data_IF_679825346692
#
_entry.id   IF_679825346692
#
_cell.length_a   1.000
_cell.length_b   1.000
_cell.length_c   1.000
_cell.angle_alpha   90.00
_cell.angle_beta   90.00
_cell.angle_gamma   90.00
#
_symmetry.space_group_name_H-M   'P 1'
#
loop_
_entity.id
_entity.type
_entity.pdbx_description
1 polymer ?
#
# COMPACT_ATOMS: atom_id res chain seq x y z
N UNK A 1 16.43 -4.31 -14.45
CA UNK A 1 16.44 -6.17 -14.58
C UNK A 1 16.03 -7.20 -15.90
N UNK A 2 16.71 -7.92 -16.18
CA UNK A 2 17.00 -8.47 -17.31
C UNK A 2 16.83 -9.96 -16.94
N UNK A 3 15.48 -10.46 -17.25
CA UNK A 3 15.34 -11.57 -17.51
C UNK A 3 15.47 -12.79 -18.70
N UNK A 4 15.81 -13.60 -18.31
CA UNK A 4 15.77 -14.87 -19.56
C UNK A 4 15.47 -16.02 -19.25
N UNK A 5 14.27 -16.97 -20.19
CA UNK A 5 14.14 -18.35 -19.97
C UNK A 5 14.18 -18.57 -21.38
N UNK A 6 14.64 -19.89 -21.63
CA UNK A 6 14.92 -21.07 -22.50
C UNK A 6 13.92 -21.15 -23.84
N UNK A 7 12.64 -20.44 -23.31
CA UNK A 7 11.10 -20.94 -23.77
C UNK A 7 11.00 -20.10 -24.34
N UNK A 8 11.04 -18.73 -23.62
CA UNK A 8 9.93 -17.51 -23.63
C UNK A 8 10.84 -16.07 -24.21
N UNK A 9 12.37 -16.76 -24.01
CA UNK A 9 13.20 -15.34 -25.18
C UNK A 9 13.98 -14.39 -23.49
N UNK A 10 14.27 -13.27 -23.63
CA UNK A 10 14.83 -12.34 -23.30
C UNK A 10 13.93 -11.20 -22.60
N UNK A 11 13.37 -10.69 -21.69
CA UNK A 11 12.96 -9.29 -21.14
C UNK A 11 14.09 -8.28 -20.39
N UNK A 12 13.65 -6.90 -20.38
CA UNK A 12 14.20 -6.17 -19.46
C UNK A 12 12.97 -5.30 -19.15
N UNK A 13 12.98 -4.72 -18.38
CA UNK A 13 12.59 -3.75 -17.55
C UNK A 13 13.15 -3.10 -16.39
N UNK A 14 12.22 -1.51 -16.52
CA UNK A 14 13.22 -0.52 -15.62
C UNK A 14 12.55 -0.78 -14.25
N UNK A 15 14.01 -0.89 -13.09
CA UNK A 15 12.81 -0.62 -11.80
C UNK A 15 13.77 -0.06 -11.04
N UNK A 16 14.71 0.72 -10.95
CA UNK A 16 15.30 2.18 -10.54
C UNK A 16 15.48 3.15 -11.87
N UNK A 17 15.20 4.50 -12.01
CA UNK A 17 15.02 5.15 -13.06
C UNK A 17 16.18 6.67 -12.27
N UNK A 18 17.71 6.12 -11.91
CA UNK A 18 19.01 6.99 -11.30
C UNK A 18 19.95 6.03 -11.80
N UNK A 19 20.99 6.62 -11.07
CA UNK A 19 22.56 6.02 -10.90
C UNK A 19 22.72 4.39 -10.57
N UNK A 20 23.94 3.84 -10.99
CA UNK A 20 23.42 2.73 -10.15
C UNK A 20 24.54 2.76 -8.82
N UNK A 21 25.05 3.99 -8.56
CA UNK A 21 25.54 4.76 -7.45
C UNK A 21 24.56 4.70 -6.37
N UNK A 22 23.30 5.02 -6.69
CA UNK A 22 22.19 6.05 -6.44
C UNK A 22 21.56 4.50 -5.47
N UNK A 23 21.63 3.83 -6.22
CA UNK A 23 20.81 2.63 -6.35
C UNK A 23 21.66 1.68 -5.21
N UNK A 24 22.50 1.50 -5.20
CA UNK A 24 23.27 0.70 -4.38
C UNK A 24 23.36 1.31 -2.86
N UNK A 25 23.42 3.04 -2.65
CA UNK A 25 23.83 3.79 -1.76
C UNK A 25 22.04 3.36 -0.79
N UNK A 26 21.28 2.76 -2.09
CA UNK A 26 19.37 3.34 -1.61
C UNK A 26 19.59 1.44 -0.82
N UNK A 27 19.69 0.91 -1.22
CA UNK A 27 19.84 -0.65 -1.38
C UNK A 27 20.49 -0.57 0.52
N UNK A 28 22.08 0.06 0.93
CA UNK A 28 22.63 0.24 1.98
C UNK A 28 21.77 0.83 3.01
N UNK A 29 21.04 2.20 2.85
CA UNK A 29 20.46 2.69 3.34
C UNK A 29 19.29 1.36 4.14
N UNK A 30 18.85 0.95 3.84
CA UNK A 30 18.03 -0.06 3.83
C UNK A 30 18.32 -1.58 4.75
N UNK A 31 19.53 -1.37 4.87
CA UNK A 31 20.63 -2.55 5.80
C UNK A 31 20.74 -3.47 5.05
N UNK A 32 20.76 -3.70 3.62
CA UNK A 32 21.06 -4.86 2.83
C UNK A 32 22.57 -4.46 2.74
N UNK A 33 23.12 -5.91 2.79
CA UNK A 33 24.71 -6.40 2.78
C UNK A 33 25.14 -6.62 1.29
N UNK A 34 24.48 -5.29 0.15
CA UNK A 34 25.45 -5.14 -1.31
C UNK A 34 26.68 -6.45 -1.06
N UNK A 35 27.47 -6.71 -1.09
CA UNK A 35 28.50 -7.81 -1.33
C UNK A 35 28.65 -9.00 -1.05
N UNK A 36 27.10 -9.34 -0.10
CA UNK A 36 26.28 -11.04 0.23
C UNK A 36 24.82 -10.99 -0.83
N UNK A 37 24.97 -10.27 -2.03
CA UNK A 37 24.04 -10.70 -3.06
C UNK A 37 24.68 -11.94 -3.58
N UNK A 38 23.82 -13.06 -4.09
CA UNK A 38 23.64 -14.51 -4.53
C UNK A 38 24.85 -14.23 -5.33
N UNK A 39 26.32 -14.44 -5.81
CA UNK A 39 26.80 -14.63 -7.20
C UNK A 39 27.12 -15.33 -7.92
N UNK A 40 25.85 -16.45 -8.07
CA UNK A 40 25.38 -17.46 -9.07
C UNK A 40 24.16 -17.37 -8.81
N UNK A 41 23.63 -18.80 -10.17
CA UNK A 41 22.00 -19.13 -9.97
C UNK A 41 22.39 -20.54 -9.05
N UNK A 42 23.36 -20.71 -8.65
CA UNK A 42 22.95 -22.02 -7.41
C UNK A 42 23.22 -21.72 -6.18
N UNK A 43 23.31 -20.90 -5.87
CA UNK A 43 23.63 -19.96 -4.46
C UNK A 43 22.05 -19.08 -4.21
N UNK A 44 21.76 -18.73 -5.51
CA UNK A 44 20.01 -17.93 -5.64
C UNK A 44 19.64 -19.33 -5.40
N UNK A 45 19.37 -20.56 -5.89
CA UNK A 45 18.22 -21.50 -6.06
C UNK A 45 18.38 -22.64 -4.76
N UNK A 46 19.45 -22.58 -4.26
CA UNK A 46 19.72 -22.83 -2.69
C UNK A 46 19.14 -21.95 -1.88
N UNK A 47 18.84 -20.84 -2.00
CA UNK A 47 18.08 -19.73 -1.39
C UNK A 47 16.28 -20.07 -1.83
N UNK A 48 15.84 -20.32 -2.59
CA UNK A 48 14.83 -19.99 -3.38
C UNK A 48 13.70 -21.49 -3.24
N UNK A 49 14.79 -22.19 -2.59
CA UNK A 49 13.97 -24.23 -2.39
C UNK A 49 12.46 -23.96 -1.80
N UNK A 50 11.93 -23.69 -2.26
CA UNK A 50 10.43 -24.09 -2.26
C UNK A 50 9.55 -24.99 -1.04
N UNK A 51 10.09 -25.12 0.03
CA UNK A 51 9.67 -25.29 0.78
C UNK A 51 9.00 -24.19 1.63
N UNK A 52 7.05 -24.93 1.48
CA UNK A 52 6.16 -24.44 2.33
C UNK A 52 6.15 -22.83 2.69
N UNK A 53 5.10 -21.94 2.29
CA UNK A 53 4.99 -20.22 2.59
C UNK A 53 5.03 -20.24 4.06
N UNK A 54 5.34 -21.14 4.93
CA UNK A 54 5.25 -21.21 6.28
C UNK A 54 6.79 -21.48 6.59
N UNK A 55 7.89 -20.89 6.36
CA UNK A 55 9.20 -20.95 6.51
C UNK A 55 9.47 -20.19 7.71
N UNK A 56 10.06 -20.60 8.51
CA UNK A 56 10.55 -19.85 9.90
C UNK A 56 11.10 -18.86 9.73
N UNK A 57 11.54 -18.48 8.65
CA UNK A 57 12.70 -16.89 8.25
C UNK A 57 11.25 -16.15 7.94
N UNK A 58 10.06 -16.69 7.45
CA UNK A 58 8.76 -15.85 6.96
C UNK A 58 8.77 -14.38 7.98
N UNK A 59 9.02 -13.16 8.06
CA UNK A 59 8.75 -12.26 9.04
C UNK A 59 7.55 -11.94 8.98
N UNK A 60 7.04 -11.66 10.68
CA UNK A 60 5.98 -11.18 10.95
C UNK A 60 5.94 -10.14 10.37
N UNK A 61 3.91 -10.58 9.73
CA UNK A 61 3.56 -9.71 8.67
C UNK A 61 3.20 -8.16 9.57
N UNK A 62 3.70 -6.92 8.53
CA UNK A 62 3.52 -5.92 9.03
C UNK A 62 2.34 -5.16 9.45
N UNK A 63 1.12 -5.52 8.35
CA UNK A 63 0.09 -5.56 8.30
C UNK A 63 -0.69 -6.33 7.50
N UNK A 64 -1.84 -6.50 7.19
CA UNK A 64 -2.77 -8.21 6.62
C UNK A 64 -3.69 -7.44 6.15
N UNK A 65 -3.87 -7.56 4.65
CA UNK A 65 -5.37 -7.34 4.12
C UNK A 65 -5.95 -8.39 4.27
N UNK A 66 -7.46 -8.38 4.62
CA UNK A 66 -8.78 -9.07 4.92
C UNK A 66 -9.58 -8.81 3.56
N UNK A 67 -9.67 -9.31 2.73
CA UNK A 67 -10.41 -9.20 1.83
C UNK A 67 -11.83 -9.44 1.47
N UNK A 68 -12.67 -8.96 2.49
CA UNK A 68 -13.68 -8.72 2.42
C UNK A 68 -14.92 -9.31 2.09
N UNK A 69 -14.82 -8.45 0.34
CA UNK A 69 -15.41 -8.90 -0.45
C UNK A 69 -15.30 -8.54 -1.92
N UNK A 70 -14.80 -9.42 -3.20
CA UNK A 70 -15.10 -8.67 -4.43
C UNK A 70 -15.95 -8.02 -5.08
N UNK A 71 -17.05 -7.59 -4.18
CA UNK A 71 -18.04 -6.64 -5.10
C UNK A 71 -17.38 -4.95 -4.93
N UNK A 72 -18.02 -4.05 -5.83
CA UNK A 72 -17.92 -2.92 -5.74
C UNK A 72 -18.82 -2.32 -6.59
N UNK A 73 -18.78 -0.56 -6.48
CA UNK A 73 -19.59 -0.14 -6.56
C UNK A 73 -19.11 0.89 -8.07
N UNK A 74 -17.88 0.33 -8.57
CA UNK A 74 -17.28 0.76 -9.39
C UNK A 74 -16.60 -0.43 -10.61
N UNK A 75 -16.13 0.27 -11.66
CA UNK A 75 -15.66 -0.65 -12.83
C UNK A 75 -14.68 0.18 -13.44
N UNK A 76 -13.55 0.03 -12.89
CA UNK A 76 -12.59 0.86 -12.81
C UNK A 76 -11.54 0.43 -14.45
N UNK A 77 -10.80 1.11 -15.42
CA UNK A 77 -10.56 0.95 -16.43
C UNK A 77 -8.60 0.46 -15.71
N UNK A 78 -8.06 0.77 -14.58
CA UNK A 78 -7.31 0.41 -13.67
C UNK A 78 -7.64 0.01 -12.30
N UNK A 79 -7.50 -1.73 -12.42
CA UNK A 79 -7.61 -2.04 -10.75
C UNK A 79 -6.74 -2.96 -10.90
N UNK A 80 -5.97 -3.28 -9.76
CA UNK A 80 -5.13 -4.31 -9.03
C UNK A 80 -6.01 -5.76 -8.62
N UNK A 81 -7.27 -5.54 -8.11
CA UNK A 81 -7.61 -6.32 -7.50
C UNK A 81 -9.06 -6.98 -8.27
N UNK A 82 -8.93 -6.58 -9.15
CA UNK A 82 -10.35 -7.49 -9.67
C UNK A 82 -10.22 -7.94 -11.18
N UNK A 83 -10.72 -9.51 -10.94
CA UNK A 83 -10.46 -10.32 -12.25
C UNK A 83 -11.98 -10.23 -12.87
N UNK A 84 -12.64 -10.20 -14.25
CA UNK A 84 -13.38 -9.95 -14.68
C UNK A 84 -13.94 -11.82 -14.26
N UNK A 85 -13.47 -12.53 -14.38
CA UNK A 85 -13.75 -13.92 -14.47
C UNK A 85 -14.09 -14.39 -12.73
N UNK A 86 -13.82 -13.77 -11.64
CA UNK A 86 -13.51 -14.28 -10.81
C UNK A 86 -15.00 -14.13 -9.96
N UNK A 87 -15.91 -15.47 -9.74
CA UNK A 87 -16.83 -15.13 -8.96
C UNK A 87 -17.44 -14.56 -7.71
N UNK A 88 -18.52 -13.76 -7.73
CA UNK A 88 -18.79 -12.84 -6.87
C UNK A 88 -18.52 -13.59 -5.50
N UNK A 89 -17.68 -13.41 -4.25
CA UNK A 89 -17.44 -13.10 -3.24
C UNK A 89 -17.53 -12.50 -2.27
N UNK A 90 -18.42 -13.06 -1.30
CA UNK A 90 -18.68 -12.11 -0.04
C UNK A 90 -18.71 -12.71 1.45
N UNK A 91 -17.04 -13.21 1.99
CA UNK A 91 -17.06 -13.66 2.93
C UNK A 91 -18.20 -13.33 4.22
N UNK A 92 -18.64 -14.65 4.86
CA UNK A 92 -20.03 -14.51 5.96
C UNK A 92 -19.49 -13.36 6.85
N UNK A 93 -19.89 -12.78 8.00
CA UNK A 93 -19.26 -12.23 9.02
C UNK A 93 -18.58 -13.07 10.52
N UNK A 94 -19.04 -14.72 10.05
CA UNK A 94 -18.15 -14.96 10.92
C UNK A 94 -17.24 -16.07 10.35
N UNK A 95 -17.07 -15.86 8.76
CA UNK A 95 -16.09 -16.03 8.08
C UNK A 95 -14.95 -15.12 8.20
N UNK A 96 -15.03 -14.15 7.88
CA UNK A 96 -14.43 -13.06 8.77
C UNK A 96 -13.39 -12.78 9.74
N UNK A 97 -14.56 -13.40 10.78
CA UNK A 97 -13.98 -13.10 12.21
C UNK A 97 -13.20 -14.07 13.05
N UNK A 98 -13.37 -15.45 12.07
CA UNK A 98 -12.40 -16.64 12.00
C UNK A 98 -11.35 -16.21 11.24
N UNK A 99 -10.97 -15.55 9.94
CA UNK A 99 -9.65 -15.40 9.93
C UNK A 99 -9.46 -13.97 10.28
N UNK A 100 -9.68 -13.39 10.71
CA UNK A 100 -9.34 -12.52 11.88
C UNK A 100 -8.96 -12.19 12.99
N UNK A 101 -9.19 -13.73 13.87
CA UNK A 101 -8.84 -14.58 14.90
C UNK A 101 -7.59 -15.42 14.47
N UNK A 102 -7.45 -15.83 13.39
CA UNK A 102 -6.09 -16.84 12.28
C UNK A 102 -4.76 -15.73 12.64
N UNK A 103 -5.88 -14.71 11.95
CA UNK A 103 -4.21 -13.55 11.52
C UNK A 103 -3.52 -13.21 12.63
N UNK A 104 -4.81 -12.69 13.77
CA UNK A 104 -3.91 -12.70 15.12
C UNK A 104 -3.14 -13.40 15.90
N UNK A 105 -3.95 -14.65 15.62
CA UNK A 105 -2.67 -15.64 16.17
C UNK A 105 -1.21 -15.69 15.60
N UNK A 106 -1.30 -15.45 14.38
CA UNK A 106 0.00 -15.84 13.39
C UNK A 106 0.68 -14.23 13.45
N UNK A 107 0.50 -12.83 13.90
CA UNK A 107 1.19 -11.62 13.73
C UNK A 107 1.25 -11.22 15.08
N UNK A 108 0.49 -11.61 16.31
CA UNK A 108 0.68 -11.38 17.65
C UNK A 108 -0.42 -10.22 17.99
N UNK A 109 -0.34 -9.89 19.41
CA UNK A 109 -1.53 -8.94 19.94
C UNK A 109 -0.89 -7.71 19.27
N UNK A 110 0.35 -7.02 19.18
CA UNK A 110 0.17 -5.71 18.23
C UNK A 110 -0.43 -5.58 17.06
N UNK A 111 -0.87 -6.88 16.39
CA UNK A 111 -1.15 -6.97 14.97
C UNK A 111 -2.50 -5.69 14.40
N UNK A 112 -1.85 -5.21 13.23
CA UNK A 112 -2.66 -4.49 12.31
C UNK A 112 -4.18 -4.84 11.44
N UNK A 113 -4.93 -4.35 11.29
CA UNK A 113 -6.00 -4.77 10.09
C UNK A 113 -6.34 -4.03 9.21
N UNK A 114 -6.36 -4.31 7.58
CA UNK A 114 -6.97 -3.66 6.39
C UNK A 114 -8.15 -4.69 6.45
N UNK A 115 -8.90 -3.79 6.10
CA UNK A 115 -10.34 -3.99 5.10
C UNK A 115 -10.29 -3.58 3.82
N UNK A 116 -10.05 -4.76 2.85
CA UNK A 116 -9.89 -4.45 1.39
C UNK A 116 -10.62 -5.18 0.79
N UNK A 117 -10.23 -5.21 -0.70
CA UNK A 117 -11.56 -5.64 -1.34
C UNK A 117 -11.76 -5.11 -2.75
N UNK A 118 -12.94 -5.43 -2.99
CA UNK A 118 -13.60 -4.58 -4.36
C UNK A 118 -13.51 -2.98 -3.96
N UNK A 119 -14.50 -3.34 -2.92
CA UNK A 119 -14.88 -1.99 -1.76
C UNK A 119 -15.61 -2.40 -0.58
N UNK A 120 -14.83 -2.58 0.12
CA UNK A 120 -15.38 -2.79 2.04
C UNK A 120 -16.73 -2.27 1.81
N UNK A 121 -16.79 -0.73 1.69
CA UNK A 121 -17.79 0.30 2.39
C UNK A 121 -19.21 -0.15 1.78
N UNK A 122 -19.13 -1.07 0.83
CA UNK A 122 -20.52 -1.56 0.25
C UNK A 122 -20.88 -2.40 0.50
N UNK A 123 -20.84 -3.47 1.92
CA UNK A 123 -20.93 -4.24 2.51
C UNK A 123 -22.21 -3.58 3.50
N UNK A 124 -23.06 -4.71 3.98
CA UNK A 124 -23.91 -3.98 4.47
C UNK A 124 -23.94 -3.98 6.34
N UNK A 125 -23.07 -5.22 6.63
CA UNK A 125 -22.19 -5.21 7.67
C UNK A 125 -21.25 -5.00 8.26
N UNK A 126 -20.59 -3.67 7.29
CA UNK A 126 -19.64 -3.65 7.79
C UNK A 126 -19.45 -2.56 9.12
N UNK A 127 -20.15 -2.51 9.36
CA UNK A 127 -20.38 -1.58 10.80
C UNK A 127 -19.69 -2.80 11.72
N UNK A 128 -20.74 -3.82 11.59
CA UNK A 128 -20.92 -5.63 12.66
C UNK A 128 -19.46 -5.67 12.17
N UNK A 129 -19.13 -5.91 10.63
CA UNK A 129 -16.95 -6.26 10.71
C UNK A 129 -16.55 -5.74 11.90
N UNK A 130 -16.33 -3.98 11.79
CA UNK A 130 -15.78 -3.69 12.50
C UNK A 130 -15.80 -3.65 13.73
N UNK A 131 -16.43 -3.69 14.49
CA UNK A 131 -17.08 -3.94 16.01
C UNK A 131 -16.74 -5.33 15.81
N UNK A 132 -16.95 -6.54 15.18
CA UNK A 132 -15.99 -7.61 15.41
C UNK A 132 -14.11 -7.31 15.50
N UNK A 133 -13.77 -7.01 14.50
CA UNK A 133 -12.10 -6.74 14.49
C UNK A 133 -12.11 -5.76 15.74
N UNK A 134 -12.56 -5.11 17.08
CA UNK A 134 -12.24 -4.35 17.83
C UNK A 134 -12.43 -5.20 18.87
N UNK A 135 -13.73 -6.11 18.96
CA UNK A 135 -13.95 -7.17 19.94
C UNK A 135 -12.72 -8.22 20.10
N UNK A 136 -12.44 -8.36 18.87
CA UNK A 136 -10.52 -9.13 18.51
C UNK A 136 -9.41 -9.08 19.45
N UNK A 137 -9.46 -7.43 19.28
CA UNK A 137 -9.12 -6.93 20.23
C UNK A 137 -7.81 -6.17 19.07
N UNK A 138 -7.98 -5.78 17.79
CA UNK A 138 -7.77 -5.13 17.25
C UNK A 138 -7.60 -3.68 17.47
N UNK A 139 -6.69 -3.08 17.89
CA UNK A 139 -6.73 -1.41 18.26
C UNK A 139 -6.53 -0.28 16.58
N UNK A 140 -6.32 -0.69 15.86
CA UNK A 140 -5.48 0.09 14.35
C UNK A 140 -6.73 -0.87 13.56
N UNK A 141 -7.81 -0.41 12.81
CA UNK A 141 -8.45 -0.92 11.94
C UNK A 141 -8.58 0.32 11.10
N UNK A 142 -8.03 -0.18 9.54
CA UNK A 142 -8.42 0.34 8.54
C UNK A 142 -9.46 -0.15 7.75
N UNK A 143 -9.54 1.05 6.90
CA UNK A 143 -10.96 0.41 6.01
C UNK A 143 -10.21 1.12 4.48
N UNK A 144 -9.65 0.30 3.25
CA UNK A 144 -9.10 1.05 2.35
C UNK A 144 -10.33 0.82 1.37
N UNK A 145 -10.62 2.12 0.73
CA UNK A 145 -11.71 2.71 -0.11
C UNK A 145 -11.56 3.77 -0.88
N UNK A 146 -12.53 3.30 -2.11
CA UNK A 146 -13.10 4.73 -3.30
C UNK A 146 -13.30 5.73 -2.12
N UNK A 147 -14.12 5.34 -1.06
CA UNK A 147 -14.78 7.20 -0.67
C UNK A 147 -16.75 7.20 -0.95
N UNK A 148 -16.57 6.47 -2.21
CA UNK A 148 -18.34 6.86 -2.62
C UNK A 148 -19.01 7.20 -1.47
N UNK A 149 -19.33 5.76 -1.01
CA UNK A 149 -20.48 5.77 0.23
C UNK A 149 -20.15 6.56 2.02
N UNK A 150 -18.79 6.96 1.86
CA UNK A 150 -18.60 7.77 2.79
C UNK A 150 -18.64 8.96 2.41
N UNK A 151 -18.31 9.64 1.51
CA UNK A 151 -19.29 10.59 0.97
C UNK A 151 -20.67 10.55 0.47
N UNK A 152 -21.44 9.95 0.33
CA UNK A 152 -23.06 10.11 0.38
C UNK A 152 -23.14 9.76 1.66
N UNK A 153 -23.06 8.95 2.88
CA UNK A 153 -23.50 8.85 3.99
C UNK A 153 -22.36 9.58 5.01
N UNK A 154 -22.86 10.60 5.58
CA UNK A 154 -21.92 11.38 6.78
C UNK A 154 -22.16 10.28 7.64
N UNK A 155 -23.57 9.64 7.87
CA UNK A 155 -23.62 8.52 9.45
C UNK A 155 -22.77 7.48 9.25
N UNK A 156 -22.60 7.02 8.18
CA UNK A 156 -21.45 5.79 7.87
C UNK A 156 -20.11 6.25 8.54
N UNK A 157 -19.37 7.15 8.35
CA UNK A 157 -18.09 7.57 8.75
C UNK A 157 -18.10 7.87 10.64
N UNK A 158 -19.36 8.46 10.80
CA UNK A 158 -19.34 8.09 12.71
C UNK A 158 -19.97 7.02 12.69
N UNK A 159 -20.72 6.09 12.37
CA UNK A 159 -20.98 4.79 12.87
C UNK A 159 -19.79 3.89 12.96
N UNK A 160 -19.17 4.02 11.63
CA UNK A 160 -17.52 3.32 12.06
C UNK A 160 -16.78 3.98 12.58
N UNK A 161 -16.50 4.66 13.02
CA UNK A 161 -15.43 5.51 14.25
C UNK A 161 -15.93 5.30 15.46
N UNK A 162 -17.35 5.19 15.45
CA UNK A 162 -18.28 4.05 16.81
C UNK A 162 -17.50 2.47 16.92
N UNK A 163 -17.77 1.75 16.18
CA UNK A 163 -17.19 0.81 15.92
C UNK A 163 -16.19 0.44 15.80
N UNK A 164 -14.98 1.39 16.06
CA UNK A 164 -13.72 1.40 16.17
C UNK A 164 -12.83 1.30 14.86
N UNK A 165 -13.21 1.92 13.86
CA UNK A 165 -12.67 2.34 12.57
C UNK A 165 -11.80 3.70 13.22
N UNK A 166 -10.38 3.42 13.27
CA UNK A 166 -9.28 4.26 12.83
C UNK A 166 -8.90 5.18 11.81
N UNK A 167 -8.56 4.74 11.02
CA UNK A 167 -7.92 4.95 9.45
C UNK A 167 -8.88 4.66 8.26
N UNK A 168 -8.97 5.83 7.39
CA UNK A 168 -9.37 5.68 6.34
C UNK A 168 -8.16 5.71 5.16
N UNK A 169 -7.61 4.52 4.33
CA UNK A 169 -7.10 4.77 2.88
C UNK A 169 -7.89 4.88 1.94
N UNK A 170 -7.79 6.47 1.96
CA UNK A 170 -8.52 6.61 0.43
C UNK A 170 -7.69 7.09 -0.66
N UNK A 171 -8.81 6.12 -1.82
CA UNK A 171 -7.72 5.98 -3.21
C UNK A 171 -8.30 7.57 -3.49
N UNK A 172 -7.01 8.33 -3.55
CA UNK A 172 -6.81 9.86 -4.26
C UNK A 172 -5.89 10.07 -4.82
N UNK A 173 -6.43 10.28 -6.19
CA UNK A 173 -4.99 10.36 -7.59
C UNK A 173 -4.70 11.56 -8.16
N UNK A 174 -5.17 12.80 -7.21
CA UNK A 174 -5.07 14.19 -8.18
C UNK A 174 -6.32 15.37 -7.49
N UNK A 175 -5.84 16.49 -8.23
CA UNK A 175 -6.39 17.49 -7.22
C UNK A 175 -7.10 18.24 -8.84
N UNK A 176 -7.26 17.45 -9.96
CA UNK A 176 -8.09 17.75 -11.01
C UNK A 176 -9.39 16.49 -11.31
N UNK A 177 -10.06 16.41 -12.21
CA UNK A 177 -10.37 15.27 -12.63
C UNK A 177 -9.62 14.42 -13.55
N UNK A 178 -8.95 14.89 -14.36
CA UNK A 178 -8.23 14.05 -15.55
C UNK A 178 -7.77 12.89 -15.07
N UNK A 179 -6.79 12.63 -13.83
CA UNK A 179 -6.63 11.56 -13.16
C UNK A 179 -7.32 10.33 -12.99
N UNK A 180 -8.46 10.99 -12.39
CA UNK A 180 -9.54 10.17 -12.29
C UNK A 180 -10.29 9.52 -13.49
N UNK A 181 -10.53 10.36 -14.29
CA UNK A 181 -11.38 9.82 -16.04
C UNK A 181 -9.84 8.71 -16.30
N UNK A 182 -8.65 8.97 -15.94
CA UNK A 182 -7.71 7.70 -16.65
C UNK A 182 -7.93 6.69 -15.46
N UNK A 183 -8.28 6.51 -13.98
CA UNK A 183 -8.31 5.43 -13.36
C UNK A 183 -9.75 4.54 -13.63
N UNK A 184 -10.68 5.86 -13.40
CA UNK A 184 -11.72 5.02 -12.65
C UNK A 184 -12.94 5.32 -13.93
N UNK A 185 -12.31 6.40 -14.97
CA UNK A 185 -13.67 6.42 -16.02
C UNK A 185 -14.59 7.36 -15.72
N UNK A 186 -14.66 8.28 -14.59
CA UNK A 186 -15.50 9.47 -14.09
C UNK A 186 -14.97 10.66 -13.37
N UNK A 187 -15.33 11.67 -13.15
CA UNK A 187 -15.00 12.56 -12.25
C UNK A 187 -15.21 12.11 -10.94
N UNK A 188 -14.23 12.37 -9.76
CA UNK A 188 -14.32 11.80 -8.89
C UNK A 188 -13.75 12.63 -7.66
N UNK A 189 -13.14 14.37 -8.09
CA UNK A 189 -12.67 14.61 -7.01
C UNK A 189 -13.39 15.18 -5.85
N UNK A 190 -15.10 15.63 -6.29
CA UNK A 190 -15.34 16.09 -5.40
C UNK A 190 -16.03 15.46 -4.32
N UNK A 191 -15.89 14.03 -4.62
CA UNK A 191 -16.64 12.87 -3.93
C UNK A 191 -15.07 12.76 -2.92
N UNK A 192 -14.15 12.56 -3.49
CA UNK A 192 -12.83 12.39 -2.35
C UNK A 192 -12.83 13.43 -1.45
N UNK A 193 -12.70 14.47 -1.67
CA UNK A 193 -12.98 15.79 -0.72
C UNK A 193 -14.42 15.85 -0.05
N UNK A 194 -15.32 15.33 -0.41
CA UNK A 194 -16.92 15.08 0.36
C UNK A 194 -16.39 13.86 1.51
N UNK A 195 -15.89 12.84 0.93
CA UNK A 195 -15.31 12.05 2.47
C UNK A 195 -14.33 12.26 2.97
N UNK A 196 -12.83 12.72 2.11
CA UNK A 196 -12.26 13.81 3.37
C UNK A 196 -13.02 14.49 4.56
N UNK A 197 -13.88 15.43 4.66
CA UNK A 197 -14.91 16.35 5.05
C UNK A 197 -15.03 15.22 6.22
N UNK A 198 -16.09 14.67 5.62
CA UNK A 198 -17.08 13.38 6.30
C UNK A 198 -16.40 12.27 7.47
N UNK A 199 -15.05 12.04 7.25
CA UNK A 199 -13.58 11.65 8.09
C UNK A 199 -13.57 12.97 9.00
N UNK A 200 -13.10 13.30 8.90
CA UNK A 200 -12.95 14.94 9.56
C UNK A 200 -14.02 15.32 10.95
N UNK A 201 -15.27 15.30 10.30
CA UNK A 201 -16.59 15.03 10.81
C UNK A 201 -16.94 14.09 12.00
N UNK A 202 -16.16 13.00 11.87
CA UNK A 202 -16.03 11.57 12.22
C UNK A 202 -15.21 11.66 13.37
N UNK A 203 -14.12 12.35 13.52
CA UNK A 203 -13.27 12.13 14.16
C UNK A 203 -12.38 10.88 14.00
N UNK A 204 -11.94 10.42 12.33
CA UNK A 204 -11.36 9.56 11.62
C UNK A 204 -9.95 10.19 11.24
N UNK A 205 -9.11 9.74 11.24
CA UNK A 205 -7.94 9.42 10.44
C UNK A 205 -7.81 9.02 8.75
N UNK A 206 -6.97 10.02 8.31
CA UNK A 206 -7.57 9.75 6.71
C UNK A 206 -5.85 9.68 6.11
N UNK A 207 -5.42 8.59 5.41
CA UNK A 207 -4.19 8.39 4.18
C UNK A 207 -4.73 8.52 2.86
N UNK A 208 -4.50 9.47 2.28
CA UNK A 208 -4.61 9.62 1.03
C UNK A 208 -3.50 8.91 -0.05
N UNK A 209 -4.51 7.90 -0.92
CA UNK A 209 -3.67 6.75 -1.77
C UNK A 209 -3.63 7.34 -3.29
N UNK A 210 -2.37 7.40 -3.44
CA UNK A 210 -2.45 7.81 -5.05
C UNK A 210 -1.63 6.89 -6.05
N UNK A 211 -2.70 6.05 -6.83
CA UNK A 211 -1.68 5.38 -7.78
C UNK A 211 -1.01 6.34 -8.78
N UNK A 212 0.10 6.23 -8.63
CA UNK A 212 1.08 7.28 -9.38
C UNK A 212 1.10 6.73 -11.12
N UNK A 213 0.74 7.43 -11.67
CA UNK A 213 0.16 7.23 -13.41
C UNK A 213 1.15 7.84 -14.58
N UNK A 214 2.31 7.78 -14.85
CA UNK A 214 2.97 8.97 -15.75
C UNK A 214 2.61 9.19 -17.03
N UNK A 215 2.51 11.24 -16.85
CA UNK A 215 2.10 11.47 -17.60
C UNK A 215 0.42 11.96 -17.42
N UNK A 216 -0.29 11.06 -16.16
CA UNK A 216 -1.75 11.40 -15.92
C UNK A 216 -1.58 12.16 -14.72
N UNK A 217 -0.93 11.80 -13.44
CA UNK A 217 -1.64 12.55 -12.29
C UNK A 217 0.29 13.01 -11.54
N UNK A 218 1.46 12.20 -12.39
CA UNK A 218 3.00 12.72 -11.62
C UNK A 218 3.38 14.18 -11.65
N UNK A 219 2.36 14.84 -12.30
CA UNK A 219 2.55 16.15 -12.22
C UNK A 219 1.66 17.21 -11.58
N UNK A 220 0.74 16.27 -10.62
CA UNK A 220 -0.04 17.22 -9.47
C UNK A 220 0.11 16.44 -8.13
N UNK A 221 1.44 15.83 -8.14
CA UNK A 221 1.91 15.08 -6.87
C UNK A 221 2.13 16.45 -5.62
N UNK A 222 2.96 17.64 -5.74
CA UNK A 222 2.87 18.59 -4.85
C UNK A 222 1.80 19.38 -4.69
N UNK A 223 0.55 19.34 -5.25
CA UNK A 223 -1.40 19.71 -4.96
C UNK A 223 -1.50 18.68 -4.05
N UNK A 224 -1.39 17.42 -3.93
CA UNK A 224 -2.04 16.61 -3.15
C UNK A 224 -1.13 16.92 -1.85
N UNK A 225 -0.19 16.70 -1.68
CA UNK A 225 0.66 17.43 -0.69
C UNK A 225 0.17 18.61 -0.29
N UNK A 226 -0.12 19.97 -0.71
CA UNK A 226 -0.59 20.87 -0.10
C UNK A 226 -2.33 20.64 0.22
N UNK A 227 -2.87 20.09 -0.18
CA UNK A 227 -4.20 19.45 -0.21
C UNK A 227 -4.23 19.07 1.47
N UNK A 228 -3.10 17.81 1.58
CA UNK A 228 -2.86 16.88 2.60
C UNK A 228 -2.91 18.26 4.20
N UNK A 229 -1.58 18.98 3.69
CA UNK A 229 -1.76 20.35 4.77
C UNK A 229 -2.56 21.08 5.26
N UNK A 230 -3.41 21.47 4.07
CA UNK A 230 -4.86 22.01 4.35
C UNK A 230 -5.67 20.82 5.49
N UNK A 231 -5.46 20.05 5.29
CA UNK A 231 -6.51 18.77 5.87
C UNK A 231 -5.94 18.76 7.02
N UNK A 232 -4.99 18.60 7.68
CA UNK A 232 -4.73 18.10 9.31
C UNK A 232 -5.21 18.77 10.00
N UNK A 233 -5.61 18.14 11.25
CA UNK A 233 -5.06 17.33 11.49
C UNK A 233 -5.35 15.71 11.21
N UNK A 234 -6.48 15.86 10.22
CA UNK A 234 -7.23 14.83 9.84
C UNK A 234 -6.75 13.79 8.99
N UNK A 235 -6.06 14.46 7.60
CA UNK A 235 -5.03 13.71 6.87
C UNK A 235 -3.72 13.50 7.69
N UNK A 236 -3.20 12.57 7.41
CA UNK A 236 -1.90 12.14 8.27
C UNK A 236 -0.99 11.27 7.40
N UNK A 237 -1.19 11.15 6.05
CA UNK A 237 -0.78 10.57 5.74
C UNK A 237 -0.95 10.85 3.80
N UNK A 238 0.14 10.62 3.04
CA UNK A 238 0.22 10.96 1.39
C UNK A 238 1.04 9.46 1.28
N UNK A 239 0.19 8.77 0.39
CA UNK A 239 0.84 7.32 0.11
C UNK A 239 0.97 7.06 -1.27
N UNK A 240 2.13 7.49 -1.86
CA UNK A 240 2.38 7.37 -3.38
C UNK A 240 2.92 6.17 -4.14
N UNK A 241 1.92 5.32 -4.95
CA UNK A 241 2.06 3.62 -5.11
C UNK A 241 2.54 3.88 -7.18
N UNK A 242 3.75 3.91 -7.40
CA UNK A 242 4.29 3.95 -8.35
C UNK A 242 3.14 2.70 -9.31
N UNK A 243 2.64 2.90 -10.02
CA UNK A 243 1.67 1.74 -10.99
C UNK A 243 2.23 0.64 -10.98
N UNK A 244 1.85 -0.32 -10.67
CA UNK A 244 2.63 -1.74 -11.11
C UNK A 244 1.14 -2.22 -12.14
N UNK A 245 1.65 -3.48 -12.85
CA UNK A 245 0.68 -3.70 -13.84
C UNK A 245 0.42 -5.31 -14.17
N UNK A 246 -0.91 -5.55 -12.95
CA UNK A 246 -1.62 -6.49 -12.36
C UNK A 246 -3.12 -6.24 -12.50
N UNK A 247 -3.88 -7.10 -12.51
CA UNK A 247 -4.96 -7.18 -12.69
C UNK A 247 -5.96 -6.64 -13.92
N UNK A 248 -6.82 -5.63 -13.93
CA UNK A 248 -7.19 -5.10 -15.12
C UNK A 248 -6.55 -3.33 -15.25
N UNK A 249 -5.67 -3.06 -16.41
CA UNK A 249 -4.90 -1.95 -16.97
C UNK A 249 -5.07 -2.14 -18.51
N UNK A 250 -4.44 -1.14 -19.38
CA UNK A 250 -4.95 -1.15 -20.21
C UNK A 250 -3.11 -1.20 -20.95
N UNK A 251 -3.23 -2.08 -21.58
CA UNK A 251 -1.64 -2.81 -22.07
C UNK A 251 -1.11 -2.17 -23.28
N UNK A 252 -1.70 -1.56 -24.00
CA UNK A 252 -1.25 -0.08 -25.21
C UNK A 252 -0.39 0.83 -24.10
N UNK A 253 -0.46 0.84 -23.01
CA UNK A 253 -0.07 1.77 -22.49
C UNK A 253 0.73 1.70 -21.54
N UNK A 254 1.87 1.02 -21.06
CA UNK A 254 2.91 0.66 -20.51
C UNK A 254 3.88 1.24 -20.06
N UNK A 255 3.96 2.26 -19.18
CA UNK A 255 4.98 3.38 -19.11
C UNK A 255 5.52 3.28 -17.50
N UNK A 256 6.36 2.60 -16.64
CA UNK A 256 6.77 2.37 -15.58
C UNK A 256 7.81 3.72 -15.27
N UNK A 257 6.97 3.79 -13.65
CA UNK A 257 7.58 5.17 -12.76
C UNK A 257 7.93 4.50 -11.51
N UNK A 258 9.41 5.03 -11.19
CA UNK A 258 9.80 4.27 -10.23
C UNK A 258 10.10 5.13 -8.82
N UNK A 259 10.42 4.84 -7.55
CA UNK A 259 10.22 5.05 -6.58
C UNK A 259 11.60 6.47 -6.86
N UNK A 260 12.81 6.93 -7.46
CA UNK A 260 12.97 7.71 -7.63
C UNK A 260 12.79 9.09 -8.19
N UNK A 261 11.90 8.14 -9.24
CA UNK A 261 10.99 9.66 -10.12
C UNK A 261 10.18 9.97 -9.24
N UNK A 262 9.52 9.60 -8.53
CA UNK A 262 8.21 9.60 -7.14
C UNK A 262 9.13 10.42 -6.22
N UNK A 263 10.02 10.34 -5.94
CA UNK A 263 10.98 11.38 -5.00
C UNK A 263 11.32 12.82 -5.91
N UNK A 264 11.80 12.67 -7.01
CA UNK A 264 12.05 13.64 -7.96
C UNK A 264 11.03 14.50 -8.05
N UNK A 265 9.92 14.22 -8.30
CA UNK A 265 8.68 14.84 -8.71
C UNK A 265 8.18 15.47 -7.35
N UNK A 266 8.05 15.49 -5.93
CA UNK A 266 8.42 15.62 -4.80
C UNK A 266 9.04 16.82 -4.83
N UNK A 267 10.06 16.67 -4.90
CA UNK A 267 11.61 17.63 -4.70
C UNK A 267 11.12 18.75 -5.96
N UNK A 268 10.53 18.53 -7.10
CA UNK A 268 10.26 19.62 -8.10
C UNK A 268 9.39 20.53 -7.71
N UNK A 269 8.04 19.61 -7.02
CA UNK A 269 6.77 20.45 -7.04
C UNK A 269 6.30 21.23 -5.51
N UNK A 270 7.22 20.22 -4.58
CA UNK A 270 7.18 20.37 -3.02
C UNK A 270 8.11 21.73 -2.59
N UNK A 271 7.97 22.41 -2.05
CA UNK A 271 8.93 23.79 -1.56
C UNK A 271 9.77 23.33 -0.11
N UNK A 272 9.01 22.60 0.36
CA UNK A 272 9.01 22.21 1.78
C UNK A 272 9.72 20.50 1.96
N UNK A 273 9.73 19.61 0.82
CA UNK A 273 10.00 18.45 0.65
C UNK A 273 11.23 18.39 -0.21
N UNK A 274 12.25 18.09 0.19
CA UNK A 274 13.80 17.60 -0.46
C UNK A 274 13.53 15.98 -0.76
N UNK A 275 14.08 15.28 -1.85
CA UNK A 275 14.99 14.32 -2.01
C UNK A 275 15.71 13.55 -1.21
N UNK A 276 16.10 14.25 -0.40
CA UNK A 276 17.37 13.94 0.91
C UNK A 276 16.11 13.42 2.23
N UNK A 277 15.10 13.83 2.22
CA UNK A 277 14.53 13.63 3.30
C UNK A 277 13.94 12.35 3.04
N UNK A 278 13.66 11.97 2.33
CA UNK A 278 13.53 10.12 1.96
C UNK A 278 14.35 8.50 2.13
N UNK A 279 13.92 7.83 3.07
CA UNK A 279 14.95 6.42 2.60
C UNK A 279 13.63 5.61 2.59
N UNK A 280 14.20 3.86 2.35
CA UNK A 280 13.79 2.91 2.42
C UNK A 280 12.76 2.56 3.48
N UNK A 281 11.78 1.98 3.21
CA UNK A 281 11.45 1.68 5.11
C UNK A 281 12.36 0.14 5.83
N UNK A 282 11.85 0.57 6.93
CA UNK A 282 12.50 -0.19 7.85
C UNK A 282 12.52 -1.69 8.34
N UNK A 283 11.27 -1.82 7.72
CA UNK A 283 10.31 -3.38 7.53
C UNK A 283 10.28 -4.17 6.60
N UNK A 284 10.83 -3.46 5.08
CA UNK A 284 10.32 -3.99 3.91
C UNK A 284 11.94 -4.10 3.14
N UNK A 285 11.81 -4.63 2.18
CA UNK A 285 12.89 -4.49 0.74
C UNK A 285 13.17 -3.49 0.78
N UNK A 286 14.49 -3.00 0.28
CA UNK A 286 14.79 -1.35 0.07
C UNK A 286 14.00 -1.02 -1.43
N UNK A 287 13.74 -1.69 -1.83
CA UNK A 287 13.52 -1.44 -3.23
C UNK A 287 11.90 -1.40 -3.30
N UNK A 288 11.36 -1.76 -2.29
CA UNK A 288 9.42 -1.92 -2.43
C UNK A 288 9.21 -0.65 -1.57
N UNK A 289 9.88 0.31 -0.82
CA UNK A 289 9.20 1.76 -0.15
C UNK A 289 10.42 2.99 0.26
N UNK A 290 9.79 3.83 0.35
CA UNK A 290 10.24 5.36 0.73
C UNK A 290 8.95 5.74 1.54
N UNK A 291 9.80 6.02 2.55
CA UNK A 291 9.08 6.97 3.78
C UNK A 291 10.29 8.17 4.20
N UNK A 292 9.02 9.71 4.04
CA UNK A 292 9.28 10.48 5.24
C UNK A 292 8.62 10.98 6.03
N UNK A 293 8.75 11.35 6.98
CA UNK A 293 7.68 12.50 8.29
C UNK A 293 8.36 13.99 8.68
N UNK A 294 7.27 14.37 8.39
CA UNK A 294 7.18 15.97 8.75
C UNK A 294 6.21 16.25 9.54
N UNK A 295 6.62 17.71 9.96
CA UNK A 295 5.76 18.35 11.24
C UNK A 295 5.30 19.43 10.25
N UNK A 296 4.25 19.39 10.86
CA UNK A 296 3.60 21.02 10.05
C UNK A 296 4.10 22.30 11.67
N UNK A 297 5.05 23.42 11.03
CA UNK A 297 5.33 24.04 11.93
C UNK A 297 4.09 25.54 11.63
N UNK A 298 4.59 26.47 13.00
CA UNK A 298 3.66 27.71 12.65
C UNK A 298 3.77 28.64 11.74
N UNK A 299 4.65 28.28 11.07
CA UNK A 299 4.81 29.28 9.86
C UNK A 299 4.23 28.48 8.35
N UNK A 300 3.77 27.79 8.76
CA UNK A 300 2.41 26.75 7.76
C UNK A 300 3.80 25.71 6.75
N UNK A 301 4.51 25.67 7.05
CA UNK A 301 5.55 25.08 6.17
C UNK A 301 6.23 23.41 7.02
N UNK A 302 6.13 22.74 5.58
CA UNK A 302 6.57 21.50 6.80
C UNK A 302 8.08 21.17 6.89
N UNK A 303 8.26 20.97 8.11
CA UNK A 303 9.89 20.81 8.75
C UNK A 303 9.73 18.73 9.24
N UNK A 304 10.68 18.68 8.04
CA UNK A 304 11.55 17.15 8.02
C UNK A 304 12.05 16.99 9.28
N UNK A 305 11.22 15.61 9.67
CA UNK A 305 11.73 14.92 10.98
C UNK A 305 12.66 13.80 11.01
N UNK A 306 12.52 12.95 9.62
CA UNK A 306 13.21 12.29 9.42
C UNK A 306 14.33 12.67 8.24
N UNK A 307 15.80 11.87 8.66
CA UNK A 307 16.71 12.14 7.94
C UNK A 307 17.46 10.92 7.82
N UNK A 308 17.80 10.55 6.83
CA UNK A 308 17.96 8.87 6.57
C UNK A 308 19.76 8.76 6.54
N UNK A 309 20.37 8.05 7.13
CA UNK A 309 21.48 7.94 7.11
C UNK A 309 21.65 5.97 7.43
N UNK A 310 22.85 5.54 6.69
CA UNK A 310 22.98 3.83 6.77
C UNK A 310 21.99 3.57 8.13
N UNK A 311 21.49 2.96 8.20
CA UNK A 311 20.60 1.85 8.86
C UNK A 311 21.20 0.55 9.23
N UNK A 312 21.42 -0.20 10.56
CA UNK A 312 21.11 -1.18 10.55
C UNK A 312 20.15 -1.92 11.29
N UNK A 313 20.22 -3.44 9.92
CA UNK A 313 19.26 -3.99 10.19
C UNK A 313 18.35 -4.05 12.02
N UNK A 314 17.43 -3.96 12.11
CA UNK A 314 16.80 -4.20 13.80
C UNK A 314 15.46 -5.21 13.52
N UNK A 315 16.21 -6.22 14.91
CA UNK A 315 15.20 -7.27 14.54
C UNK A 315 13.87 -7.12 14.79
N UNK A 316 13.76 -5.87 15.48
CA UNK A 316 12.31 -5.80 15.93
C UNK A 316 11.05 -4.30 15.00
N UNK A 317 12.03 -4.51 13.69
CA UNK A 317 11.24 -3.69 12.59
C UNK A 317 9.82 -3.98 12.31
N UNK A 318 9.29 -4.50 12.48
CA UNK A 318 7.53 -4.90 12.32
C UNK A 318 7.09 -4.46 13.27
N UNK A 319 7.53 -4.80 14.58
CA UNK A 319 6.99 -4.11 16.04
C UNK A 319 6.94 -2.45 15.57
N UNK A 320 7.90 -2.10 15.44
CA UNK A 320 8.94 -0.53 15.61
C UNK A 320 7.24 0.00 14.19
N UNK A 321 7.41 -0.51 13.36
CA UNK A 321 6.68 0.02 12.25
C UNK A 321 5.42 -0.23 12.45
N UNK A 322 4.46 -1.20 13.68
CA UNK A 322 2.88 -1.05 14.06
C UNK A 322 2.98 -0.10 14.66
N UNK A 323 4.15 0.33 15.44
CA UNK A 323 4.09 1.37 16.65
C UNK A 323 4.24 2.65 16.12
N UNK A 324 4.89 2.88 15.06
CA UNK A 324 5.01 4.17 14.52
C UNK A 324 3.44 4.44 13.70
N UNK A 325 3.05 3.06 12.66
CA UNK A 325 1.72 3.37 12.21
C UNK A 325 0.81 4.05 13.12
N UNK A 326 0.94 3.36 14.32
CA UNK A 326 -0.44 3.84 15.48
C UNK A 326 -0.29 5.32 15.98
N UNK A 327 1.05 6.03 15.92
CA UNK A 327 1.22 7.13 16.47
C UNK A 327 0.98 8.06 15.63
N UNK A 328 1.41 7.54 14.28
CA UNK A 328 0.99 8.63 13.22
C UNK A 328 0.00 8.54 12.27
N UNK A 329 -0.66 7.37 11.90
CA UNK A 329 -1.73 7.75 11.46
C UNK A 329 -3.29 6.87 12.25
N UNK A 330 -3.20 7.30 13.47
CA UNK A 330 -4.44 7.15 14.16
C UNK A 330 -4.70 8.75 14.61
N UNK A 331 -6.23 8.54 14.70
CA UNK A 331 -6.55 9.75 15.01
C UNK A 331 -6.14 10.44 16.03
N UNK A 332 -5.31 11.84 16.06
CA UNK A 332 -4.95 12.54 16.56
C UNK A 332 -4.71 13.82 16.83
N UNK A 333 -4.72 14.97 17.71
CA UNK A 333 -4.13 16.53 17.36
C UNK A 333 -3.12 16.86 16.46
N UNK A 334 -1.65 15.64 16.92
CA UNK A 334 -0.55 16.55 16.72
C UNK A 334 -0.56 16.40 14.42
N UNK A 335 0.13 17.40 14.08
CA UNK A 335 0.01 17.73 12.80
C UNK A 335 1.70 17.04 12.42
N UNK A 336 1.66 15.89 12.31
CA UNK A 336 2.52 15.16 12.10
C UNK A 336 2.14 14.65 10.45
N UNK A 337 2.68 14.63 9.39
CA UNK A 337 2.71 14.44 7.94
C UNK A 337 3.23 12.95 7.50
N UNK A 338 3.11 11.93 7.57
CA UNK A 338 3.95 11.10 6.70
C UNK A 338 3.78 11.48 5.16
N UNK A 339 4.80 10.91 4.35
CA UNK A 339 5.16 11.44 2.81
C UNK A 339 5.26 9.95 2.39
N UNK A 340 5.68 9.08 2.03
CA UNK A 340 5.90 7.94 1.13
C UNK A 340 4.94 6.96 0.55
N UNK A 341 5.64 5.70 0.04
CA UNK A 341 4.91 4.87 -1.19
C UNK A 341 5.50 3.39 -0.80
N UNK A 342 4.40 2.62 -2.06
CA UNK A 342 5.03 1.64 -2.06
C UNK A 342 5.00 1.09 -3.58
N UNK A 343 6.10 0.39 -4.20
CA UNK A 343 6.13 -0.17 -5.63
C UNK A 343 5.91 -1.53 -5.60
N UNK A 344 4.54 -1.78 -6.16
CA UNK A 344 4.95 -3.33 -5.94
C UNK A 344 5.13 -4.36 -6.69
N UNK A 345 5.36 -5.20 -7.05
CA UNK A 345 6.20 -5.82 -8.14
C UNK A 345 4.69 -6.45 -8.61
N UNK A 346 4.79 -6.51 -10.28
CA UNK A 346 3.94 -7.50 -11.17
C UNK A 346 5.49 -8.50 -11.74
N UNK A 347 4.74 -8.98 -13.11
CA UNK A 347 4.71 -10.34 -13.69
C UNK A 347 6.39 -9.92 -14.51
N UNK A 348 6.80 -8.39 -14.95
CA UNK A 348 8.11 -8.00 -15.67
C UNK A 348 9.03 -7.72 -14.58
N UNK A 349 8.95 -7.19 -12.77
CA UNK A 349 9.65 -7.33 -12.55
C UNK A 349 9.76 -8.18 -10.91
N UNK A 350 8.99 -8.77 -11.24
CA UNK A 350 8.93 -9.99 -9.86
C UNK A 350 10.70 -10.30 -9.23
N UNK A 351 10.58 -10.05 -8.09
CA UNK A 351 11.80 -10.79 -7.78
C UNK A 351 11.15 -11.38 -6.61
N UNK A 352 11.32 -13.33 -6.87
CA UNK A 352 11.04 -14.23 -5.55
C UNK A 352 11.67 -13.96 -4.35
N UNK A 353 12.67 -13.51 -4.14
CA UNK A 353 13.77 -13.63 -2.52
C UNK A 353 13.50 -12.33 -2.00
N UNK A 354 12.64 -11.40 -2.99
CA UNK A 354 11.48 -10.36 -2.12
C UNK A 354 10.47 -10.47 -2.04
N UNK A 355 9.32 -11.45 -2.70
CA UNK A 355 8.42 -12.06 -2.51
C UNK A 355 8.37 -13.28 -1.16
N UNK A 356 9.38 -13.89 -1.25
CA UNK A 356 9.24 -14.50 -0.05
C UNK A 356 9.68 -13.66 1.59
N UNK A 357 10.26 -12.75 1.60
CA UNK A 357 10.60 -11.98 2.55
C UNK A 357 9.65 -10.84 2.70
N UNK A 358 8.52 -10.69 2.09
CA UNK A 358 7.26 -9.17 1.97
C UNK A 358 6.96 -9.91 3.55
N UNK A 359 6.51 -8.49 4.30
CA UNK A 359 5.62 -8.34 5.21
C UNK A 359 4.41 -7.84 5.02
N UNK A 360 4.18 -7.46 3.82
CA UNK A 360 3.03 -6.60 3.26
C UNK A 360 1.91 -8.22 3.15
N UNK A 361 1.00 -8.60 3.94
CA UNK A 361 0.88 -9.80 3.05
C UNK A 361 -1.02 -10.02 3.40
N UNK A 362 -1.48 -10.78 2.58
CA UNK A 362 -3.15 -11.07 2.56
C UNK A 362 -3.58 -12.34 3.03
N UNK A 363 -4.31 -12.81 4.35
CA UNK A 363 -4.83 -13.71 4.81
C UNK A 363 -5.99 -14.30 3.99
N UNK A 364 -5.60 -15.57 3.24
CA UNK A 364 -6.35 -16.23 1.92
C UNK A 364 -7.66 -17.32 3.22
N UNK A 365 -8.46 -17.50 2.73
CA UNK A 365 -9.74 -18.49 3.19
C UNK A 365 -9.67 -19.29 3.88
N UNK A 366 -8.41 -20.17 3.68
CA UNK A 366 -7.41 -21.29 4.17
C UNK A 366 -6.43 -21.34 5.65
N UNK A 367 -6.89 -19.58 6.22
CA UNK A 367 -5.99 -19.19 6.63
C UNK A 367 -4.36 -19.12 7.10
N UNK A 368 -3.90 -19.24 5.29
CA UNK A 368 -1.97 -18.98 5.07
C UNK A 368 -2.49 -17.39 4.61
N UNK A 369 -1.32 -16.92 5.49
CA UNK A 369 -0.44 -15.83 4.47
C UNK A 369 0.04 -15.30 3.76
N UNK A 370 -0.04 -15.03 2.52
CA UNK A 370 0.85 -14.85 1.49
C UNK A 370 0.92 -13.48 0.88
N UNK A 371 1.92 -13.39 0.60
CA UNK A 371 2.61 -11.59 0.36
C UNK A 371 1.98 -11.24 -0.59
N UNK A 372 1.23 -10.06 -0.90
CA UNK A 372 0.37 -8.95 -1.96
C UNK A 372 0.89 -9.13 -3.15
N UNK A 373 2.09 -9.05 -3.63
CA UNK A 373 2.20 -8.75 -5.14
C UNK A 373 1.85 -10.86 -5.32
N UNK A 374 2.68 -10.97 -4.67
CA UNK A 374 1.70 -12.81 -5.68
C UNK A 374 0.19 -12.99 -5.43
N UNK A 375 -0.27 -12.64 -4.78
CA UNK A 375 -1.99 -12.82 -4.85
C UNK A 375 -2.49 -12.25 -6.25
N UNK A 376 -1.94 -11.35 -6.78
CA UNK A 376 -2.25 -10.40 -7.92
C UNK A 376 -1.96 -10.25 -8.97
N UNK A 377 -0.47 -11.38 -9.13
CA UNK A 377 0.42 -11.33 -10.32
C UNK A 377 -0.57 -11.72 -10.92
N UNK A 378 -0.44 -11.06 -12.37
CA UNK A 378 -1.46 -12.00 -13.58
C UNK A 378 -0.15 -12.23 -14.60
N UNK A 379 -1.02 -12.17 -15.83
CA UNK A 379 -0.16 -12.66 -17.05
C UNK A 379 -0.23 -11.21 -17.64
N UNK A 380 0.41 -11.41 -18.83
CA UNK A 380 0.10 -10.17 -19.77
C UNK A 380 -1.76 -9.95 -20.47
N UNK A 381 -2.03 -11.30 -20.48
CA UNK A 381 -3.71 -11.42 -21.08
C UNK A 381 -4.44 -11.20 -19.77
N UNK A 382 -4.19 -10.91 -18.70
CA UNK A 382 -5.04 -11.18 -17.78
C UNK A 382 -5.04 -11.55 -16.43
N UNK A 383 -4.66 -12.75 -16.93
CA UNK A 383 -4.95 -14.10 -16.39
C UNK A 383 -4.19 -14.01 -14.53
N UNK A 384 -4.51 -14.57 -13.77
CA UNK A 384 -4.11 -14.89 -12.52
C UNK A 384 -2.90 -15.44 -12.30
N UNK A 385 -1.73 -15.64 -12.31
CA UNK A 385 -0.69 -16.77 -12.14
C UNK A 385 -1.19 -17.64 -10.84
N UNK A 386 -1.58 -16.66 -10.31
CA UNK A 386 -1.61 -17.53 -8.54
C UNK A 386 -3.26 -17.69 -8.96
N UNK A 387 -3.61 -18.67 -9.13
CA UNK A 387 -5.45 -19.22 -8.59
C UNK A 387 -4.94 -20.25 -7.39
N UNK A 388 -5.46 -19.03 -6.65
CA UNK A 388 -5.33 -19.45 -5.05
C UNK A 388 -5.75 -20.80 -4.74
N UNK A 389 -4.99 -21.34 -4.55
CA UNK A 389 -5.65 -22.70 -3.68
C UNK A 389 -7.07 -22.28 -2.84
N UNK A 390 -7.98 -22.63 -3.48
CA UNK A 390 -9.39 -22.21 -3.18
C UNK A 390 -9.70 -21.63 -1.72
#
# INVERSE_FOLDING_TARGET
MDKSCAEHGSFSTLIWADSAENYLRWLEYGGMDVNRLPQDEEEADKATGWKSFACEACQLPASSALMTTNRCNMNCPVCFTRDKNEPLHEPSLEECEALMRRYKELAGDDALIEFCGGEPAVRKDICDLTNAARTIGFDYIQLNTNGIELAKNKDLARTLRFCGLTTVYLGFDGMSDKPYYAKYGKPMLNIKKKAVENCANAGLAVVLVCCVIPGENDGELGQIIEYAKQNMPTVKGVYLQPISYFGIYPHDKIRRITIPDVIRRLDEQCIDISAQDFGPGAYDHAQCSFNACYMLGKDGRLKALTRFSKREREENAVHRLRKNMRATWMPSQNKMLTVGGMAFQDNSNIDLMRVQRCSIQIIQRDGRLIPLCSKYLSSCDGHKIFDGIG
#
